data_IF_877881747072
#
_entry.id   IF_877881747072
#
_cell.length_a   1.000
_cell.length_b   1.000
_cell.length_c   1.000
_cell.angle_alpha   90.00
_cell.angle_beta   90.00
_cell.angle_gamma   90.00
#
_symmetry.space_group_name_H-M   'P 1'
#
loop_
_entity.id
_entity.type
_entity.pdbx_description
1 polymer ?
#
# COMPACT_ATOMS: atom_id res chain seq x y z
N UNK A 1 -19.50 -11.97 -7.87
CA UNK A 1 -20.01 -13.02 -6.81
C UNK A 1 -19.33 -12.21 -5.55
N UNK A 2 -17.70 -11.95 -5.44
CA UNK A 2 -17.39 -11.36 -4.37
C UNK A 2 -18.28 -9.94 -3.88
N UNK A 3 -18.05 -9.23 -4.98
CA UNK A 3 -17.95 -7.88 -5.18
C UNK A 3 -19.86 -7.69 -4.67
N UNK A 4 -20.75 -8.43 -5.24
CA UNK A 4 -22.17 -8.40 -4.64
C UNK A 4 -22.04 -8.72 -3.11
N UNK A 5 -21.73 -9.65 -2.95
CA UNK A 5 -21.32 -10.17 -0.77
C UNK A 5 -21.11 -9.05 -0.10
N UNK A 6 -20.01 -8.09 -1.04
CA UNK A 6 -19.42 -6.74 -0.39
C UNK A 6 -20.34 -5.40 -0.02
N UNK A 7 -21.13 -5.39 -1.35
CA UNK A 7 -22.70 -4.97 -1.26
C UNK A 7 -23.21 -4.91 -0.37
N UNK A 8 -24.09 -5.90 -0.22
CA UNK A 8 -24.94 -6.55 0.76
C UNK A 8 -24.67 -6.61 1.83
N UNK A 9 -23.21 -7.05 1.98
CA UNK A 9 -22.86 -6.36 3.82
C UNK A 9 -22.69 -5.31 4.29
N UNK A 10 -22.13 -4.24 3.14
CA UNK A 10 -22.39 -2.81 3.50
C UNK A 10 -23.42 -1.98 3.66
N UNK A 11 -24.34 -2.52 2.98
CA UNK A 11 -25.85 -2.10 3.29
C UNK A 11 -26.77 -2.95 4.63
N UNK A 12 -26.39 -3.86 5.39
CA UNK A 12 -26.81 -4.80 6.36
C UNK A 12 -25.92 -4.07 7.62
N UNK A 13 -25.04 -3.02 7.37
CA UNK A 13 -24.45 -2.04 8.51
C UNK A 13 -25.23 -0.63 8.36
N UNK A 14 -26.11 -0.44 7.25
CA UNK A 14 -26.74 1.01 6.99
C UNK A 14 -27.96 0.66 7.16
N UNK A 15 -28.97 1.84 7.31
CA UNK A 15 -30.47 2.13 7.45
C UNK A 15 -31.03 1.17 6.38
N UNK A 16 -32.40 0.80 6.36
CA UNK A 16 -33.29 0.19 5.31
C UNK A 16 -33.33 1.16 4.18
N UNK A 17 -33.50 2.36 4.11
CA UNK A 17 -33.58 3.35 3.28
C UNK A 17 -32.27 4.19 2.64
N UNK A 18 -30.76 3.05 2.85
CA UNK A 18 -29.68 3.77 2.56
C UNK A 18 -29.83 3.52 1.16
N UNK A 19 -29.08 4.76 0.38
CA UNK A 19 -28.57 4.71 -1.20
C UNK A 19 -27.12 5.24 -0.98
N UNK A 20 -26.28 3.99 -1.64
CA UNK A 20 -24.99 3.92 -1.69
C UNK A 20 -24.48 4.39 -2.88
N UNK A 21 -24.09 5.71 -3.25
CA UNK A 21 -23.58 6.11 -4.58
C UNK A 21 -21.87 6.22 -4.45
N UNK A 22 -21.04 5.55 -4.71
CA UNK A 22 -19.66 5.45 -4.98
C UNK A 22 -19.06 5.68 -6.60
N UNK A 23 -18.18 6.47 -6.94
CA UNK A 23 -17.72 6.32 -8.26
C UNK A 23 -16.19 6.05 -8.35
N UNK A 24 -15.82 5.40 -9.66
CA UNK A 24 -14.85 5.30 -10.22
C UNK A 24 -13.47 6.69 -11.04
N UNK A 25 -12.35 6.26 -10.71
CA UNK A 25 -11.42 7.77 -11.45
C UNK A 25 -11.60 8.29 -12.42
N UNK A 26 -11.23 9.21 -12.62
CA UNK A 26 -11.26 9.69 -14.26
C UNK A 26 -9.83 9.51 -14.74
N UNK A 27 -9.63 9.35 -16.15
CA UNK A 27 -8.04 8.95 -16.99
C UNK A 27 -7.82 10.79 -16.29
N UNK A 28 -6.24 10.23 -15.77
CA UNK A 28 -5.63 11.81 -15.32
C UNK A 28 -4.46 11.75 -16.85
N UNK A 29 -4.50 13.18 -17.25
CA UNK A 29 -3.23 13.22 -18.55
C UNK A 29 -2.47 13.29 -17.83
N UNK A 30 -1.26 13.06 -18.23
CA UNK A 30 0.36 13.07 -18.37
C UNK A 30 0.78 14.24 -19.17
N UNK A 31 0.11 14.40 -20.51
CA UNK A 31 0.17 15.41 -21.63
C UNK A 31 -0.31 15.47 -22.92
N UNK A 32 -0.80 16.48 -23.07
CA UNK A 32 -1.39 16.36 -24.60
C UNK A 32 -2.49 15.49 -24.58
N UNK A 33 -2.72 14.34 -25.40
CA UNK A 33 -3.34 13.58 -25.67
C UNK A 33 -3.13 12.14 -25.01
N UNK A 34 -1.67 11.82 -24.19
CA UNK A 34 -1.23 10.80 -23.70
C UNK A 34 -1.73 10.84 -22.06
N UNK A 35 -2.57 9.81 -21.85
CA UNK A 35 -2.91 9.69 -19.93
C UNK A 35 -1.53 9.01 -19.56
N UNK A 36 -1.90 9.17 -18.04
CA UNK A 36 -0.84 7.86 -17.03
C UNK A 36 -2.09 6.82 -17.21
N UNK A 37 -1.14 5.63 -16.57
CA UNK A 37 -2.12 4.30 -16.30
C UNK A 37 -3.18 4.90 -15.31
N UNK A 38 -4.18 3.87 -15.90
CA UNK A 38 -5.66 4.15 -15.10
C UNK A 38 -5.67 3.02 -14.16
N UNK A 39 -5.87 3.67 -12.68
CA UNK A 39 -6.32 2.99 -11.71
C UNK A 39 -7.58 3.23 -11.41
N UNK A 40 -8.80 2.51 -10.99
CA UNK A 40 -9.75 2.51 -10.33
C UNK A 40 -10.32 3.19 -9.03
N UNK A 41 -10.83 3.85 -8.58
CA UNK A 41 -11.10 3.83 -6.97
C UNK A 41 -10.97 2.97 -6.14
N UNK A 42 -10.40 2.69 -5.03
CA UNK A 42 -10.42 1.76 -4.40
C UNK A 42 -11.93 0.98 -3.70
N UNK A 43 -12.57 1.68 -3.40
CA UNK A 43 -13.68 1.46 -2.44
C UNK A 43 -14.80 1.10 -3.71
N UNK A 44 -14.50 2.00 -5.06
CA UNK A 44 -15.65 1.65 -5.90
C UNK A 44 -15.25 0.05 -6.73
N UNK A 45 -13.81 0.10 -6.78
CA UNK A 45 -13.26 -1.27 -7.27
C UNK A 45 -13.35 -2.48 -6.04
N UNK A 46 -13.55 -2.50 -4.84
CA UNK A 46 -13.58 -3.13 -4.26
C UNK A 46 -15.13 -3.55 -3.97
N UNK A 47 -16.37 -2.64 -4.10
CA UNK A 47 -17.50 -2.38 -4.06
C UNK A 47 -18.06 -3.11 -5.41
N UNK A 48 -17.52 -3.15 -6.73
CA UNK A 48 -17.96 -3.30 -7.89
C UNK A 48 -17.33 -4.16 -8.91
N UNK A 49 -16.03 -4.16 -8.47
CA UNK A 49 -14.98 -5.22 -9.58
C UNK A 49 -15.00 -4.57 -10.79
N UNK A 50 -14.98 -3.22 -10.95
CA UNK A 50 -15.26 -2.42 -12.42
C UNK A 50 -13.73 -1.34 -12.45
N UNK A 51 -13.35 -2.02 -13.43
CA UNK A 51 -11.89 -1.30 -13.71
C UNK A 51 -12.07 0.00 -15.09
N UNK A 52 -13.20 -0.41 -15.41
CA UNK A 52 -12.55 1.32 -16.29
C UNK A 52 -13.40 2.69 -15.83
N UNK A 53 -12.60 3.67 -16.54
CA UNK A 53 -13.20 5.09 -15.65
C UNK A 53 -14.11 4.96 -16.20
N UNK A 54 -14.49 6.45 -15.58
CA UNK A 54 -15.57 7.64 -15.54
C UNK A 54 -17.27 6.64 -15.31
N UNK A 55 -16.98 6.13 -14.12
CA UNK A 55 -18.39 5.26 -13.72
C UNK A 55 -18.44 5.75 -12.53
N UNK A 56 -19.89 5.29 -12.60
CA UNK A 56 -21.02 5.80 -11.00
C UNK A 56 -21.58 4.31 -10.72
N UNK A 57 -21.51 3.69 -9.60
CA UNK A 57 -22.33 2.69 -9.24
C UNK A 57 -23.17 3.15 -7.69
N UNK A 58 -24.89 3.42 -8.17
CA UNK A 58 -25.75 3.71 -6.98
C UNK A 58 -26.34 2.34 -6.58
N UNK A 59 -26.78 1.60 -5.29
CA UNK A 59 -27.18 0.58 -4.97
C UNK A 59 -27.95 1.00 -3.47
N UNK A 60 -28.71 0.49 -3.47
CA UNK A 60 -29.61 0.08 -2.15
C UNK A 60 -30.03 -1.49 -1.98
N UNK A 61 -30.41 -1.21 -0.84
CA UNK A 61 -30.94 -3.16 -0.45
C UNK A 61 -32.05 -3.62 -1.82
N UNK A 62 -32.52 -3.03 -2.62
CA UNK A 62 -33.79 -3.48 -3.38
C UNK A 62 -33.28 -3.07 -5.02
N UNK A 63 -32.07 -2.61 -5.30
CA UNK A 63 -31.82 -2.20 -6.57
C UNK A 63 -30.00 -1.89 -6.86
N UNK A 64 -29.40 -2.19 -7.75
CA UNK A 64 -27.69 -1.79 -8.02
C UNK A 64 -28.04 -1.17 -9.66
N UNK A 65 -28.02 0.30 -9.86
CA UNK A 65 -27.64 0.58 -11.14
C UNK A 65 -26.14 1.46 -11.14
N UNK A 66 -25.98 0.98 -12.12
CA UNK A 66 -24.32 0.84 -12.88
C UNK A 66 -24.21 2.20 -14.00
N UNK A 67 -23.50 3.50 -13.93
CA UNK A 67 -23.69 4.37 -14.77
C UNK A 67 -22.29 3.81 -15.48
N UNK A 68 -21.87 3.96 -16.75
CA UNK A 68 -20.79 3.77 -17.57
C UNK A 68 -20.24 4.22 -18.83
N UNK A 69 -19.35 4.57 -19.31
CA UNK A 69 -18.84 4.49 -20.61
C UNK A 69 -19.70 3.87 -21.71
N UNK A 70 -20.46 4.63 -22.43
CA UNK A 70 -21.29 3.72 -23.30
C UNK A 70 -19.94 2.99 -24.55
N UNK A 71 -20.33 2.52 -25.45
CA UNK A 71 -19.80 1.74 -26.69
C UNK A 71 -19.37 2.88 -27.66
N UNK A 72 -18.50 2.76 -27.85
CA UNK A 72 -17.82 4.11 -29.09
C UNK A 72 -17.02 3.46 -30.19
N UNK A 73 -16.91 3.48 -31.32
CA UNK A 73 -16.18 2.11 -32.11
C UNK A 73 -15.03 2.89 -32.57
N UNK A 74 -15.01 4.70 -32.51
CA UNK A 74 -14.24 5.59 -32.82
C UNK A 74 -13.13 5.18 -31.70
N UNK A 75 -13.58 5.53 -30.41
CA UNK A 75 -12.46 5.51 -29.21
C UNK A 75 -11.95 3.98 -28.80
N UNK A 76 -13.10 2.86 -29.53
CA UNK A 76 -12.36 1.83 -29.33
C UNK A 76 -11.20 1.35 -29.79
N UNK A 77 -11.20 1.67 -31.02
CA UNK A 77 -10.16 1.70 -32.34
C UNK A 77 -8.62 1.95 -31.89
N UNK A 78 -8.75 3.35 -30.82
CA UNK A 78 -7.59 3.63 -29.88
C UNK A 78 -7.30 3.55 -28.81
N UNK A 79 -8.62 3.16 -28.02
CA UNK A 79 -8.32 2.95 -26.68
C UNK A 79 -8.76 1.46 -26.27
N UNK A 80 -8.74 0.36 -26.75
CA UNK A 80 -9.65 -0.85 -26.31
C UNK A 80 -10.84 -0.80 -26.36
N UNK A 81 -11.42 -1.78 -26.65
CA UNK A 81 -12.65 -2.35 -25.69
C UNK A 81 -13.22 -1.75 -24.44
N UNK A 82 -14.86 -1.29 -24.61
CA UNK A 82 -15.45 -0.99 -23.88
C UNK A 82 -16.47 -2.05 -23.62
N UNK A 83 -16.49 -2.26 -22.27
CA UNK A 83 -17.96 -3.03 -21.72
C UNK A 83 -18.98 -2.42 -22.24
N UNK A 84 -19.82 -1.43 -22.06
CA UNK A 84 -20.74 -0.59 -22.65
C UNK A 84 -21.98 -1.24 -21.93
N UNK A 85 -23.05 -0.47 -21.39
CA UNK A 85 -24.17 -0.50 -21.10
C UNK A 85 -24.88 -1.77 -21.35
N UNK A 86 -24.83 -2.22 -22.46
CA UNK A 86 -25.90 -3.32 -23.02
C UNK A 86 -25.23 -4.62 -22.10
N UNK A 87 -24.25 -4.78 -21.92
CA UNK A 87 -23.17 -6.03 -21.38
C UNK A 87 -23.16 -5.79 -19.41
N UNK A 88 -23.14 -4.68 -18.87
CA UNK A 88 -22.93 -4.49 -17.67
C UNK A 88 -23.58 -5.09 -16.87
N UNK A 89 -25.22 -4.95 -16.66
CA UNK A 89 -25.86 -5.74 -16.46
C UNK A 89 -25.78 -7.25 -15.75
N UNK A 90 -25.45 -7.75 -16.94
CA UNK A 90 -25.18 -9.44 -16.80
C UNK A 90 -23.14 -9.52 -16.43
N UNK A 91 -22.09 -8.86 -17.06
CA UNK A 91 -20.75 -9.44 -16.18
C UNK A 91 -20.89 -8.13 -14.66
N UNK A 92 -21.36 -7.10 -14.35
CA UNK A 92 -21.45 -7.20 -12.89
C UNK A 92 -22.48 -6.90 -12.23
N UNK A 93 -23.54 -8.08 -12.76
CA UNK A 93 -24.66 -8.43 -11.78
C UNK A 93 -25.61 -6.92 -11.15
N UNK A 94 -25.87 -6.73 -12.20
CA UNK A 94 -26.42 -5.02 -11.66
C UNK A 94 -28.18 -5.18 -12.40
N UNK A 95 -28.60 -4.49 -11.99
CA UNK A 95 -30.38 -5.01 -11.98
C UNK A 95 -30.73 -3.72 -13.30
N UNK A 96 -29.86 -2.57 -13.38
CA UNK A 96 -29.74 -1.48 -13.96
C UNK A 96 -28.37 -1.16 -14.44
N UNK A 97 -28.39 -0.74 -16.04
CA UNK A 97 -27.19 -0.19 -16.85
C UNK A 97 -27.35 0.88 -17.55
N UNK A 98 -26.83 2.58 -17.06
CA UNK A 98 -27.03 3.54 -18.09
C UNK A 98 -26.22 4.00 -18.53
N UNK A 99 -25.49 4.95 -19.68
CA UNK A 99 -24.71 6.07 -20.05
C UNK A 99 -24.15 6.55 -18.64
N UNK A 100 -23.27 7.10 -18.43
CA UNK A 100 -22.51 7.73 -18.02
C UNK A 100 -23.53 9.21 -17.98
N UNK A 101 -23.57 10.14 -19.45
CA UNK A 101 -24.43 10.99 -19.39
C UNK A 101 -25.42 11.45 -19.03
N UNK A 102 -26.17 10.41 -18.89
CA UNK A 102 -27.61 10.38 -18.36
C UNK A 102 -27.80 10.20 -16.48
N UNK A 103 -26.24 10.21 -15.91
CA UNK A 103 -26.30 10.31 -14.63
C UNK A 103 -27.17 11.47 -14.08
N UNK A 104 -27.04 12.87 -14.37
CA UNK A 104 -27.77 13.72 -13.85
C UNK A 104 -29.48 13.44 -13.65
N UNK A 105 -29.83 12.91 -14.93
CA UNK A 105 -31.18 13.05 -15.28
C UNK A 105 -32.42 11.96 -15.07
N UNK A 106 -31.05 10.72 -14.19
CA UNK A 106 -31.40 9.74 -13.74
C UNK A 106 -31.19 9.64 -12.17
N UNK A 107 -30.59 10.34 -11.81
CA UNK A 107 -30.28 10.43 -10.24
C UNK A 107 -31.37 10.24 -9.24
N UNK A 108 -32.49 11.47 -10.16
CA UNK A 108 -33.59 11.40 -9.03
C UNK A 108 -34.79 10.70 -8.86
N UNK A 109 -34.70 10.11 -9.70
CA UNK A 109 -35.17 8.47 -9.75
C UNK A 109 -35.29 7.32 -9.02
N UNK A 110 -33.54 7.36 -8.56
CA UNK A 110 -33.28 6.28 -7.92
C UNK A 110 -32.88 6.72 -6.50
N UNK A 111 -33.05 8.34 -6.05
CA UNK A 111 -32.98 8.45 -4.59
C UNK A 111 -34.81 9.18 -4.01
N UNK A 112 -35.03 8.72 -3.70
CA UNK A 112 -36.35 9.58 -3.06
C UNK A 112 -35.99 10.30 -1.69
N UNK A 113 -36.82 11.08 -1.55
CA UNK A 113 -36.78 12.38 -0.91
C UNK A 113 -36.64 11.44 1.08
N UNK A 114 -37.02 10.15 1.27
CA UNK A 114 -36.85 9.78 2.38
C UNK A 114 -35.65 8.79 2.01
N UNK A 115 -34.54 8.84 1.22
CA UNK A 115 -33.43 7.91 1.36
C UNK A 115 -32.54 8.81 2.21
N UNK A 116 -31.70 7.82 2.78
CA UNK A 116 -30.47 7.96 3.51
C UNK A 116 -29.58 7.67 2.24
N UNK A 117 -28.70 9.05 1.93
CA UNK A 117 -27.35 8.86 0.44
C UNK A 117 -26.26 8.90 1.76
N UNK A 118 -25.48 7.97 1.28
CA UNK A 118 -24.22 7.52 1.60
C UNK A 118 -23.24 8.16 0.81
N UNK A 119 -22.12 8.67 0.94
CA UNK A 119 -21.26 8.53 -0.16
C UNK A 119 -19.70 8.62 0.50
N UNK A 120 -19.08 8.24 -1.10
CA UNK A 120 -17.51 7.60 -0.73
C UNK A 120 -16.72 9.31 -0.69
N UNK A 121 -16.25 10.14 0.42
CA UNK A 121 -16.06 11.30 0.09
C UNK A 121 -14.38 11.21 0.19
N UNK A 122 -13.32 10.06 -0.11
CA UNK A 122 -12.19 9.97 0.21
C UNK A 122 -11.61 9.92 -1.70
N UNK A 123 -12.49 10.03 -2.51
CA UNK A 123 -11.75 9.88 -3.92
C UNK A 123 -12.06 11.84 -4.27
N UNK A 124 -10.75 12.16 -4.49
CA UNK A 124 -10.64 13.71 -5.19
C UNK A 124 -10.80 13.77 -6.72
N UNK A 125 -11.71 13.57 -7.69
CA UNK A 125 -11.71 12.83 -8.76
C UNK A 125 -13.01 13.88 -9.54
N UNK A 126 -12.84 14.74 -10.57
CA UNK A 126 -13.78 15.74 -10.95
C UNK A 126 -14.97 15.01 -10.79
N UNK A 127 -15.95 13.62 -10.76
CA UNK A 127 -16.92 12.82 -11.11
C UNK A 127 -17.43 13.18 -9.37
N UNK A 128 -16.42 12.94 -8.43
CA UNK A 128 -16.95 13.37 -7.44
C UNK A 128 -17.38 14.90 -6.79
N UNK A 129 -16.59 15.89 -7.54
CA UNK A 129 -16.72 16.66 -6.70
C UNK A 129 -18.09 17.62 -7.87
N UNK A 130 -18.69 16.82 -9.23
CA UNK A 130 -20.28 17.19 -9.32
C UNK A 130 -21.16 16.82 -8.16
N UNK A 131 -20.89 15.41 -8.24
CA UNK A 131 -21.55 14.57 -7.45
C UNK A 131 -21.88 15.16 -5.97
N UNK A 132 -20.76 15.51 -5.24
CA UNK A 132 -20.67 16.28 -3.71
C UNK A 132 -21.33 17.90 -3.95
N UNK A 133 -21.45 18.25 -4.89
CA UNK A 133 -21.77 19.80 -5.30
C UNK A 133 -23.53 19.40 -4.93
N UNK A 134 -24.14 18.54 -5.63
CA UNK A 134 -25.42 17.66 -5.50
C UNK A 134 -26.05 17.38 -4.30
N UNK A 135 -25.29 16.39 -3.84
CA UNK A 135 -25.57 16.12 -2.66
C UNK A 135 -25.03 16.52 -1.33
N UNK A 136 -24.08 17.74 -1.10
CA UNK A 136 -23.36 18.62 -0.33
C UNK A 136 -24.78 18.80 0.96
N UNK A 137 -25.84 19.30 0.99
CA UNK A 137 -26.81 19.29 2.12
C UNK A 137 -27.30 18.03 2.66
N UNK A 138 -27.33 16.58 1.41
CA UNK A 138 -28.32 15.22 2.21
C UNK A 138 -27.05 14.07 2.04
N UNK A 139 -26.03 14.23 1.74
CA UNK A 139 -25.43 12.81 1.61
C UNK A 139 -24.35 12.69 2.78
N UNK A 140 -24.09 11.55 3.43
CA UNK A 140 -23.86 11.10 5.27
C UNK A 140 -21.99 10.66 4.27
N UNK A 141 -21.26 10.57 5.02
CA UNK A 141 -19.78 9.80 4.12
C UNK A 141 -20.17 8.86 5.01
N UNK A 142 -19.80 8.12 3.11
CA UNK A 142 -19.86 6.35 3.47
C UNK A 142 -18.57 5.60 4.72
N UNK A 143 -17.56 6.48 4.27
CA UNK A 143 -15.81 6.21 4.73
C UNK A 143 -16.03 5.70 6.09
N UNK A 144 -16.55 5.84 7.74
CA UNK A 144 -16.10 5.14 8.42
C UNK A 144 -16.63 4.14 8.48
N UNK A 145 -17.90 3.62 7.50
CA UNK A 145 -18.43 1.92 7.31
C UNK A 145 -17.39 1.10 6.51
N UNK A 146 -16.90 2.14 5.25
CA UNK A 146 -16.30 0.91 4.39
C UNK A 146 -14.82 0.39 4.31
N UNK A 147 -13.87 1.84 5.06
CA UNK A 147 -13.02 1.47 6.02
C UNK A 147 -12.86 0.22 7.15
N UNK A 148 -14.03 -0.25 7.40
CA UNK A 148 -14.02 -1.04 8.53
C UNK A 148 -14.39 -2.54 7.55
N UNK A 149 -14.88 -2.23 6.98
CA UNK A 149 -15.19 -3.31 5.80
C UNK A 149 -13.70 -3.71 5.33
N UNK A 150 -12.71 -2.62 4.99
CA UNK A 150 -11.76 -3.15 4.14
C UNK A 150 -10.29 -3.56 4.83
N UNK A 151 -10.35 -3.02 6.25
CA UNK A 151 -9.76 -3.31 7.48
C UNK A 151 -9.49 -5.09 7.68
N UNK A 152 -10.71 -5.42 7.53
CA UNK A 152 -10.74 -7.22 7.57
C UNK A 152 -10.44 -7.79 6.56
N UNK A 153 -9.53 -8.56 5.85
CA UNK A 153 -9.09 -8.85 4.92
C UNK A 153 -10.06 -10.54 5.02
N UNK A 154 -10.88 -11.01 3.49
CA UNK A 154 -11.42 -11.78 3.42
C UNK A 154 -10.11 -12.97 2.83
N UNK A 155 -10.72 -14.15 2.85
CA UNK A 155 -9.67 -15.06 2.11
C UNK A 155 -9.08 -14.62 0.82
N UNK A 156 -9.93 -13.85 -0.13
CA UNK A 156 -9.53 -13.45 -1.20
C UNK A 156 -8.57 -12.87 -1.49
N UNK A 157 -8.94 -11.29 -0.53
CA UNK A 157 -8.28 -10.52 0.03
C UNK A 157 -6.65 -11.10 0.59
N UNK A 158 -6.73 -11.47 0.98
CA UNK A 158 -5.59 -12.64 1.62
C UNK A 158 -4.58 -13.27 0.75
N UNK A 159 -5.43 -13.66 -0.19
CA UNK A 159 -4.75 -14.42 -1.09
C UNK A 159 -3.89 -13.45 -2.30
N UNK A 160 -4.76 -12.34 -2.83
CA UNK A 160 -3.94 -11.29 -3.75
C UNK A 160 -2.73 -10.94 -3.06
N UNK A 161 -2.89 -10.64 -1.70
CA UNK A 161 -2.05 -10.20 -1.19
C UNK A 161 -0.52 -10.71 -1.04
N UNK A 162 -0.78 -12.11 -0.85
CA UNK A 162 0.37 -12.93 -0.49
C UNK A 162 0.86 -13.51 -2.10
N UNK A 163 -0.27 -13.00 -3.14
CA UNK A 163 0.60 -13.20 -4.38
C UNK A 163 1.66 -12.03 -4.83
N UNK A 164 0.99 -10.96 -4.14
CA UNK A 164 1.84 -9.56 -4.35
C UNK A 164 3.09 -9.71 -3.53
N UNK A 165 3.12 -9.55 -2.30
CA UNK A 165 4.29 -9.81 -1.57
C UNK A 165 4.95 -10.83 -1.82
N UNK A 166 4.49 -12.14 -2.56
CA UNK A 166 5.60 -13.24 -3.07
C UNK A 166 6.75 -12.69 -4.60
N UNK A 167 6.02 -11.70 -4.88
CA UNK A 167 6.33 -11.15 -6.32
C UNK A 167 7.06 -9.99 -5.92
N UNK A 168 7.14 -9.41 -4.98
CA UNK A 168 7.48 -8.49 -4.14
C UNK A 168 9.13 -8.83 -3.92
N UNK A 169 8.82 -9.67 -2.54
CA UNK A 169 9.83 -10.50 -2.58
C UNK A 169 10.97 -11.28 -3.04
N UNK A 170 10.43 -11.97 -4.28
CA UNK A 170 11.44 -12.03 -5.56
C UNK A 170 11.91 -11.36 -6.29
N UNK A 171 11.07 -9.62 -6.87
CA UNK A 171 12.13 -8.82 -7.01
C UNK A 171 12.98 -8.01 -6.02
N UNK A 172 12.86 -8.27 -4.76
CA UNK A 172 13.91 -7.43 -3.85
C UNK A 172 15.45 -9.14 -3.60
N UNK A 173 15.14 -10.08 -3.98
CA UNK A 173 15.75 -11.25 -4.29
C UNK A 173 16.85 -11.34 -5.45
N UNK A 174 15.96 -10.81 -6.28
CA UNK A 174 16.80 -10.84 -7.59
C UNK A 174 17.36 -9.44 -7.82
N UNK A 175 16.99 -7.92 -6.93
CA UNK A 175 18.11 -7.08 -6.67
C UNK A 175 18.95 -7.00 -5.88
N UNK A 176 18.87 -8.42 -5.06
CA UNK A 176 20.16 -8.89 -4.60
C UNK A 176 21.26 -9.60 -4.82
N UNK A 177 20.78 -10.17 -5.87
CA UNK A 177 21.79 -10.77 -6.92
C UNK A 177 22.24 -10.41 -7.55
N UNK A 178 21.92 -9.27 -8.48
CA UNK A 178 22.21 -8.43 -9.22
C UNK A 178 23.31 -6.94 -8.86
N UNK A 179 22.96 -6.19 -7.91
CA UNK A 179 23.56 -5.60 -7.59
C UNK A 179 25.06 -5.42 -7.40
N UNK A 180 25.93 -4.44 -8.24
CA UNK A 180 27.35 -4.67 -8.34
C UNK A 180 27.94 -2.68 -7.95
N UNK A 181 29.27 -2.84 -7.37
CA UNK A 181 29.51 -1.33 -7.41
C UNK A 181 29.87 -0.86 -8.98
N UNK A 182 29.62 0.19 -9.07
CA UNK A 182 29.76 0.99 -10.56
C UNK A 182 28.45 1.16 -11.40
N UNK A 183 27.43 0.28 -10.53
CA UNK A 183 25.99 0.22 -11.28
C UNK A 183 25.24 1.66 -10.75
N UNK A 184 24.23 2.24 -11.44
CA UNK A 184 23.34 3.22 -10.57
C UNK A 184 21.66 2.68 -10.21
N UNK A 185 21.48 3.36 -9.28
CA UNK A 185 20.26 3.22 -8.38
C UNK A 185 19.16 2.90 -9.49
N UNK A 186 19.14 3.84 -10.91
CA UNK A 186 17.69 2.95 -11.74
C UNK A 186 18.30 1.80 -12.36
N UNK A 187 19.89 1.35 -12.57
CA UNK A 187 19.91 -0.18 -12.43
C UNK A 187 19.39 -1.38 -11.96
N UNK A 188 19.03 -0.89 -10.60
CA UNK A 188 18.82 -2.27 -9.68
C UNK A 188 16.68 -1.48 -9.76
N UNK A 189 16.67 -0.72 -9.90
CA UNK A 189 15.14 -0.34 -10.28
C UNK A 189 14.73 -0.76 -11.20
N UNK A 190 15.13 -1.00 -12.33
CA UNK A 190 14.74 -1.68 -13.57
C UNK A 190 14.56 -3.02 -13.70
N UNK A 191 15.49 -3.67 -12.45
CA UNK A 191 15.16 -5.03 -12.27
C UNK A 191 14.01 -5.18 -11.69
N UNK A 192 13.62 -4.83 -10.63
CA UNK A 192 12.28 -4.79 -9.66
C UNK A 192 10.97 -4.41 -10.46
N UNK A 193 11.25 -3.62 -11.71
CA UNK A 193 10.23 -3.05 -12.41
C UNK A 193 9.53 -4.23 -13.38
N UNK A 194 11.22 -5.21 -13.57
CA UNK A 194 10.84 -5.78 -15.20
C UNK A 194 10.50 -7.73 -13.81
N UNK A 195 10.74 -7.55 -12.77
CA UNK A 195 9.90 -8.41 -12.01
C UNK A 195 8.50 -8.52 -11.96
N UNK A 196 8.27 -7.09 -11.79
CA UNK A 196 6.87 -6.74 -11.47
C UNK A 196 6.37 -7.35 -12.79
N UNK A 197 6.32 -6.10 -14.48
CA UNK A 197 5.91 -6.52 -15.14
C UNK A 197 5.94 -7.92 -15.74
N UNK A 198 6.49 -9.04 -15.46
CA UNK A 198 6.85 -10.21 -15.83
C UNK A 198 5.74 -11.12 -15.07
N UNK A 199 5.41 -10.32 -13.75
CA UNK A 199 4.49 -10.87 -13.17
C UNK A 199 2.84 -10.36 -13.28
N UNK A 200 2.91 -9.78 -14.69
CA UNK A 200 1.60 -8.94 -14.81
C UNK A 200 1.38 -8.31 -13.74
N UNK A 201 1.98 -7.82 -12.98
CA UNK A 201 1.77 -6.83 -11.88
C UNK A 201 1.94 -5.41 -12.25
N UNK A 202 1.93 -4.31 -11.25
CA UNK A 202 2.40 -2.80 -11.41
C UNK A 202 2.93 -2.53 -10.15
N UNK A 203 3.95 -1.21 -9.67
CA UNK A 203 3.72 -0.76 -8.34
C UNK A 203 2.92 -0.65 -7.85
N UNK A 204 3.25 -0.84 -6.84
CA UNK A 204 1.81 0.01 -5.42
C UNK A 204 2.24 1.09 -5.23
N UNK A 205 3.31 1.85 -5.38
CA UNK A 205 4.55 3.24 -5.30
C UNK A 205 5.47 3.49 -5.97
N UNK A 206 5.58 4.58 -6.31
CA UNK A 206 7.46 4.92 -6.45
C UNK A 206 8.24 3.91 -5.69
N UNK A 207 8.99 3.42 -6.28
CA UNK A 207 10.38 2.53 -6.03
C UNK A 207 11.60 3.35 -5.41
N UNK A 208 11.68 3.41 -3.95
CA UNK A 208 12.88 3.95 -3.25
C UNK A 208 14.02 2.69 -3.42
N UNK A 209 15.05 3.72 -4.37
CA UNK A 209 16.63 2.98 -4.86
C UNK A 209 17.84 3.98 -3.54
N UNK A 210 17.90 3.83 -2.27
CA UNK A 210 18.82 4.98 -2.01
C UNK A 210 20.01 4.14 -1.93
N UNK A 211 21.45 4.51 -2.31
CA UNK A 211 22.31 4.40 -2.04
C UNK A 211 23.24 5.35 -1.02
N UNK A 212 24.31 4.65 -0.25
CA UNK A 212 24.62 5.48 0.76
C UNK A 212 23.82 6.22 1.81
N UNK A 213 24.47 7.89 1.57
CA UNK A 213 23.59 8.57 2.31
C UNK A 213 22.19 9.00 1.76
N UNK A 214 21.84 8.60 1.17
CA UNK A 214 20.52 8.65 0.15
C UNK A 214 19.44 7.86 1.18
N UNK A 215 20.01 6.66 1.75
CA UNK A 215 19.12 5.80 2.05
C UNK A 215 18.62 6.42 3.84
N UNK A 216 19.26 7.60 3.65
CA UNK A 216 18.92 8.27 5.20
C UNK A 216 17.78 9.76 4.82
N UNK A 217 17.20 9.36 3.41
CA UNK A 217 16.08 10.21 2.67
C UNK A 217 14.67 9.42 2.47
N UNK A 218 13.54 9.65 3.46
CA UNK A 218 12.84 8.44 3.92
C UNK A 218 11.90 8.35 2.75
N UNK A 219 11.58 9.09 1.51
CA UNK A 219 10.74 9.03 0.17
C UNK A 219 12.05 9.77 -0.68
N UNK A 220 13.12 8.84 -0.71
CA UNK A 220 14.20 9.22 -2.16
C UNK A 220 13.68 8.30 -3.11
N UNK A 221 13.17 8.61 -4.27
CA UNK A 221 12.76 8.54 -6.00
C UNK A 221 13.56 8.72 -6.92
N UNK A 222 14.42 9.73 -6.94
CA UNK A 222 15.21 10.44 -7.46
C UNK A 222 15.82 9.13 -8.25
N UNK A 223 16.85 7.91 -7.84
CA UNK A 223 17.25 6.54 -7.87
C UNK A 223 18.52 7.03 -8.91
N UNK A 224 19.03 8.14 -9.05
CA UNK A 224 19.92 8.53 -9.98
C UNK A 224 21.53 8.47 -9.50
N UNK A 225 21.96 8.04 -8.52
CA UNK A 225 23.17 7.64 -8.27
C UNK A 225 23.97 6.49 -7.97
N UNK A 226 25.43 6.96 -8.53
CA UNK A 226 26.07 5.53 -8.71
C UNK A 226 26.17 4.99 -7.24
N UNK A 227 26.34 3.43 -7.57
CA UNK A 227 26.55 2.69 -6.28
C UNK A 227 27.75 2.28 -6.22
N UNK A 228 28.48 2.85 -4.76
CA UNK A 228 29.67 2.67 -4.01
C UNK A 228 29.99 1.52 -3.11
N UNK A 229 31.45 0.94 -3.63
CA UNK A 229 31.87 0.06 -2.84
C UNK A 229 31.55 0.24 -1.63
N UNK A 230 31.25 -0.26 -0.68
CA UNK A 230 31.09 0.06 0.51
C UNK A 230 29.89 0.15 1.43
N UNK A 231 29.20 1.11 0.71
CA UNK A 231 27.91 1.60 0.75
C UNK A 231 26.90 0.51 0.83
N UNK A 232 25.78 0.97 1.47
CA UNK A 232 24.72 0.08 1.88
C UNK A 232 23.22 0.84 0.95
N UNK A 233 22.93 -0.13 0.30
CA UNK A 233 21.84 0.11 -0.79
C UNK A 233 20.31 -0.36 0.22
N UNK A 234 19.15 0.78 0.23
CA UNK A 234 18.20 0.27 0.42
C UNK A 234 17.49 0.76 -0.68
N UNK A 235 16.03 -0.91 -0.54
CA UNK A 235 15.22 -0.57 -1.31
C UNK A 235 14.16 -0.93 -0.38
N UNK A 236 12.75 -0.16 -1.08
CA UNK A 236 11.24 0.36 -0.33
C UNK A 236 10.70 0.50 -1.86
N UNK A 237 10.06 -1.00 -1.87
CA UNK A 237 9.58 -1.52 -3.28
C UNK A 237 8.65 -2.39 -3.21
N UNK A 238 7.09 -2.12 -3.17
CA UNK A 238 6.17 -3.15 -3.45
C UNK A 238 5.42 -3.44 -4.90
N UNK A 239 4.95 -4.50 -4.92
CA UNK A 239 4.11 -4.90 -6.27
C UNK A 239 2.45 -4.49 -6.07
N UNK A 240 1.79 -4.20 -7.14
CA UNK A 240 0.45 -3.94 -7.12
C UNK A 240 0.00 -5.27 -7.58
N UNK A 241 -0.55 -6.36 -7.32
CA UNK A 241 -1.72 -7.44 -7.92
C UNK A 241 -2.65 -7.51 -7.22
N UNK A 242 -3.75 -7.78 -8.91
CA UNK A 242 -5.00 -7.92 -8.80
C UNK A 242 -5.57 -6.72 -7.61
N UNK A 243 -4.64 -5.44 -8.17
CA UNK A 243 -5.66 -3.84 -7.03
C UNK A 243 -4.87 -4.18 -5.61
N UNK A 244 -4.07 -5.32 -4.99
CA UNK A 244 -3.52 -5.48 -3.74
C UNK A 244 -2.59 -4.91 -3.70
N UNK A 245 -1.90 -4.09 -2.42
CA UNK A 245 -0.63 -3.56 -2.77
C UNK A 245 0.05 -4.40 -1.76
N UNK A 246 1.77 -4.86 -2.05
CA UNK A 246 2.54 -5.12 -0.84
C UNK A 246 4.05 -4.57 -0.57
N UNK A 247 4.03 -4.05 0.52
CA UNK A 247 5.15 -3.30 0.89
C UNK A 247 5.87 -3.67 1.82
N UNK A 248 7.26 -3.43 0.95
CA UNK A 248 8.80 -4.20 1.44
C UNK A 248 10.00 -3.61 1.51
N UNK A 249 10.53 -3.20 2.66
CA UNK A 249 11.78 -2.90 2.81
C UNK A 249 12.81 -3.96 2.74
N UNK A 250 14.36 -3.70 2.11
CA UNK A 250 15.53 -4.40 2.47
C UNK A 250 16.45 -3.16 2.21
N UNK A 251 17.61 -3.73 3.17
CA UNK A 251 18.71 -3.04 3.17
C UNK A 251 20.06 -4.07 3.23
N UNK A 252 20.77 -3.60 2.47
CA UNK A 252 21.81 -4.64 2.45
C UNK A 252 23.42 -3.89 1.36
N UNK A 253 24.69 -4.43 1.78
CA UNK A 253 25.40 -3.95 1.44
C UNK A 253 25.96 -4.32 -0.16
N UNK A 254 26.04 -3.12 -1.31
CA UNK A 254 25.83 -3.36 -2.25
C UNK A 254 27.33 -3.93 -2.58
N UNK A 255 28.54 -4.26 -1.70
CA UNK A 255 29.58 -5.47 -2.31
C UNK A 255 29.57 -6.77 -1.76
N UNK A 256 27.86 -6.72 -1.18
CA UNK A 256 27.69 -8.49 -0.38
C UNK A 256 28.32 -8.74 0.89
N UNK A 257 28.71 -7.79 1.51
CA UNK A 257 29.65 -7.67 3.09
C UNK A 257 29.10 -6.39 3.42
N UNK A 258 28.70 -6.72 4.81
CA UNK A 258 28.11 -6.08 5.63
C UNK A 258 29.59 -5.22 6.37
N UNK A 259 29.66 -4.11 6.65
CA UNK A 259 31.09 -3.51 7.53
C UNK A 259 30.82 -3.84 9.12
N UNK A 260 31.88 -3.88 9.75
CA UNK A 260 31.07 -3.85 11.39
C UNK A 260 29.97 -2.95 11.98
N UNK A 261 30.34 -1.09 11.16
CA UNK A 261 29.51 -0.80 11.85
C UNK A 261 28.09 -0.78 11.22
N UNK A 262 27.66 -0.77 9.88
CA UNK A 262 26.70 -1.23 9.30
C UNK A 262 25.99 -2.46 9.90
N UNK A 263 26.75 -3.41 10.34
CA UNK A 263 26.02 -4.61 11.07
C UNK A 263 25.23 -4.49 12.43
N UNK A 264 26.08 -3.66 13.04
CA UNK A 264 25.48 -3.33 14.64
C UNK A 264 24.12 -2.49 14.22
N UNK A 265 24.24 -2.09 13.53
CA UNK A 265 22.77 -0.67 13.43
C UNK A 265 22.05 -1.88 12.48
N UNK A 266 22.00 -2.68 11.69
CA UNK A 266 21.39 -3.64 11.05
C UNK A 266 20.98 -4.60 11.85
N UNK A 267 21.59 -5.44 12.72
CA UNK A 267 20.84 -6.22 13.88
C UNK A 267 20.49 -5.17 14.88
N UNK A 268 19.92 -4.10 15.01
CA UNK A 268 19.47 -3.25 15.96
C UNK A 268 18.24 -3.21 15.74
N UNK A 269 17.99 -2.72 14.29
CA UNK A 269 16.80 -2.74 13.28
C UNK A 269 15.97 -4.07 13.10
N UNK A 270 16.69 -5.08 12.97
CA UNK A 270 16.35 -6.66 12.75
C UNK A 270 15.70 -6.80 14.19
N UNK A 271 16.38 -6.63 15.01
CA UNK A 271 15.78 -6.82 16.87
C UNK A 271 14.78 -6.05 16.91
N UNK A 272 14.34 -5.11 16.62
CA UNK A 272 13.24 -4.11 16.83
C UNK A 272 12.28 -5.05 15.94
N UNK A 273 12.06 -5.13 14.94
CA UNK A 273 11.36 -5.51 14.01
C UNK A 273 10.64 -6.91 13.68
N UNK A 274 11.38 -7.78 14.70
CA UNK A 274 11.24 -9.08 14.71
C UNK A 274 10.27 -9.17 16.02
N UNK A 275 10.77 -8.36 17.16
CA UNK A 275 10.01 -8.15 18.13
C UNK A 275 8.82 -7.19 18.23
N UNK A 276 8.47 -6.03 17.42
CA UNK A 276 7.66 -5.91 16.73
C UNK A 276 6.70 -6.65 16.03
N UNK A 277 7.20 -7.31 15.00
CA UNK A 277 5.98 -8.73 14.57
C UNK A 277 5.47 -9.67 15.42
N UNK A 278 6.20 -10.12 16.43
CA UNK A 278 5.83 -11.15 17.42
C UNK A 278 4.97 -10.35 18.67
N UNK A 279 4.51 -9.09 18.50
CA UNK A 279 3.76 -8.78 19.29
C UNK A 279 2.14 -8.38 19.01
N UNK A 280 2.45 -8.76 17.11
CA UNK A 280 0.78 -8.77 16.70
C UNK A 280 0.19 -9.90 17.32
N UNK A 281 -1.10 -9.40 17.35
CA UNK A 281 -1.71 -10.77 17.68
C UNK A 281 -3.25 -10.08 18.46
N UNK A 282 -4.27 -10.75 17.88
CA UNK A 282 -5.48 -10.35 18.02
C UNK A 282 -5.73 -9.92 19.96
N UNK A 283 -6.58 -8.83 19.78
CA UNK A 283 -6.42 -8.48 21.30
C UNK A 283 -5.33 -7.54 21.45
N UNK A 284 -4.41 -7.31 21.09
CA UNK A 284 -3.08 -6.83 21.34
C UNK A 284 -2.97 -5.12 21.24
N UNK A 285 -2.85 -3.77 21.24
CA UNK A 285 -3.22 -2.56 20.90
C UNK A 285 -2.30 -2.64 19.61
N UNK A 286 -2.77 -1.68 18.90
CA UNK A 286 -2.46 -1.61 17.40
C UNK A 286 -0.62 -0.89 17.27
N UNK A 287 -0.69 0.29 18.47
CA UNK A 287 0.43 0.93 18.96
C UNK A 287 1.33 0.29 19.65
N UNK A 288 1.40 -1.32 19.60
CA UNK A 288 2.35 -1.90 20.84
C UNK A 288 3.82 -2.36 19.96
N UNK A 289 3.14 -2.80 18.49
CA UNK A 289 4.71 -2.93 17.54
C UNK A 289 5.65 -1.87 17.46
N UNK A 290 5.18 -0.09 17.47
CA UNK A 290 5.83 1.15 17.67
C UNK A 290 6.52 1.48 19.22
N UNK A 291 5.61 1.01 20.12
CA UNK A 291 6.42 1.01 21.36
C UNK A 291 7.62 0.05 21.65
N UNK A 292 7.65 -1.62 21.01
CA UNK A 292 8.57 -2.20 20.95
C UNK A 292 9.48 -1.65 20.37
N UNK A 293 9.68 -1.60 19.44
CA UNK A 293 10.38 -1.01 18.02
C UNK A 293 11.14 -0.15 18.96
N UNK A 294 10.17 1.25 19.43
CA UNK A 294 11.29 2.74 19.86
C UNK A 294 12.19 1.98 21.10
N UNK A 295 11.50 1.45 22.00
CA UNK A 295 12.57 1.16 23.38
C UNK A 295 14.07 0.47 22.97
N UNK A 296 13.70 -0.72 22.12
CA UNK A 296 14.87 -1.60 20.98
C UNK A 296 15.91 -0.18 21.14
N UNK A 297 15.53 0.28 20.18
CA UNK A 297 16.45 1.19 18.96
C UNK A 297 17.09 2.42 19.86
N UNK A 298 15.82 2.89 20.95
CA UNK A 298 16.31 4.10 21.96
C UNK A 298 17.57 3.34 23.12
N UNK A 299 17.23 1.90 23.45
CA UNK A 299 18.30 1.34 24.34
C UNK A 299 19.84 1.42 23.75
N UNK A 300 19.34 0.38 22.57
CA UNK A 300 20.79 -0.02 21.75
C UNK A 300 21.45 1.59 21.09
N UNK A 301 21.06 2.44 20.84
CA UNK A 301 21.69 3.47 20.53
C UNK A 301 22.17 4.08 21.29
N UNK A 302 21.63 4.08 22.49
CA UNK A 302 22.48 4.95 23.57
C UNK A 302 23.44 3.81 24.16
N UNK A 303 23.71 2.73 24.03
CA UNK A 303 24.99 1.41 24.24
C UNK A 303 25.88 1.71 23.38
N UNK A 304 25.62 2.38 22.33
CA UNK A 304 26.36 2.37 21.15
C UNK A 304 27.36 3.82 21.12
N UNK A 305 26.13 4.81 22.07
CA UNK A 305 26.97 6.26 22.29
C UNK A 305 26.23 7.21 21.22
N UNK A 306 25.65 6.85 20.30
CA UNK A 306 25.48 7.01 19.53
C UNK A 306 24.03 7.79 19.83
N UNK A 307 23.21 7.65 20.55
CA UNK A 307 22.40 8.85 21.20
C UNK A 307 22.54 8.83 22.51
N UNK A 308 22.16 10.04 22.83
CA UNK A 308 22.95 10.61 24.52
C UNK A 308 21.45 10.55 25.38
N UNK A 309 20.54 10.56 24.91
CA UNK A 309 19.33 10.87 25.93
C UNK A 309 18.33 10.58 25.12
N UNK A 310 17.23 9.47 25.76
CA UNK A 310 16.19 8.73 25.30
C UNK A 310 15.31 9.73 24.26
N UNK A 311 15.15 10.90 24.84
CA UNK A 311 14.06 12.00 24.23
C UNK A 311 14.24 12.16 22.94
N UNK A 312 15.79 12.12 22.29
CA UNK A 312 16.39 12.26 20.90
C UNK A 312 16.52 11.27 19.92
N UNK A 313 15.57 10.26 20.19
CA UNK A 313 14.85 8.81 19.38
C UNK A 313 14.09 9.76 18.11
N UNK A 314 13.74 10.50 17.81
CA UNK A 314 13.19 11.40 16.85
C UNK A 314 14.53 11.69 15.96
N UNK A 315 15.76 12.15 16.22
CA UNK A 315 16.40 12.46 15.30
C UNK A 315 17.40 11.31 14.42
N UNK A 316 16.67 9.75 14.66
CA UNK A 316 17.69 8.85 14.12
C UNK A 316 15.89 7.71 14.23
N UNK A 317 15.50 7.76 14.89
CA UNK A 317 14.09 6.72 13.76
C UNK A 317 12.91 8.08 13.87
N UNK A 318 12.27 8.52 13.15
CA UNK A 318 10.96 9.76 12.93
C UNK A 318 9.67 9.45 12.45
N UNK A 319 9.23 8.15 11.87
CA UNK A 319 8.12 7.21 11.24
C UNK A 319 7.98 6.53 12.33
N UNK A 320 6.55 6.26 12.27
CA UNK A 320 6.03 4.99 12.36
C UNK A 320 6.76 3.62 12.45
N UNK A 321 5.64 2.70 13.01
CA UNK A 321 6.65 0.99 12.58
C UNK A 321 5.75 0.41 11.56
N UNK A 322 4.57 0.92 11.56
CA UNK A 322 3.71 0.82 10.39
C UNK A 322 2.40 1.18 10.21
N UNK A 323 1.51 0.90 8.88
CA UNK A 323 0.73 1.37 8.89
C UNK A 323 -0.49 0.36 7.96
N UNK A 324 -1.39 0.20 8.02
CA UNK A 324 -2.57 -0.59 7.24
C UNK A 324 -2.31 -0.72 5.53
N UNK A 325 -2.49 -2.24 5.44
CA UNK A 325 -2.14 -2.54 4.19
C UNK A 325 -3.11 -2.93 3.16
N UNK A 326 -3.71 -2.76 2.12
CA UNK A 326 -4.90 -3.36 1.13
C UNK A 326 -5.13 -2.96 -0.04
N UNK A 327 -5.71 -2.67 -0.09
CA UNK A 327 -6.01 -2.10 -2.03
C UNK A 327 -5.14 -0.72 -1.93
N UNK A 328 -5.20 -0.04 -0.84
CA UNK A 328 -4.41 0.89 -1.20
C UNK A 328 -2.45 0.33 -0.24
N UNK A 329 -1.59 1.08 -0.34
CA UNK A 329 -0.28 0.88 0.56
C UNK A 329 -0.25 1.43 1.75
N UNK A 330 -0.90 2.49 1.50
CA UNK A 330 -1.86 3.04 3.16
C UNK A 330 -3.28 2.97 2.85
N UNK A 331 -3.46 2.08 3.64
CA UNK A 331 -5.12 1.73 3.54
C UNK A 331 -6.05 2.50 4.35
N UNK A 332 -7.16 2.11 4.43
CA UNK A 332 -7.96 2.84 4.94
C UNK A 332 -8.30 2.20 6.66
N UNK A 333 -8.34 3.04 7.39
CA UNK A 333 -8.49 1.98 8.45
C UNK A 333 -8.45 2.82 10.01
N UNK A 334 -9.30 3.17 11.06
CA UNK A 334 -8.75 4.34 12.11
C UNK A 334 -8.23 3.48 13.08
N UNK A 335 -6.55 4.12 13.16
CA UNK A 335 -5.88 3.30 14.52
C UNK A 335 -6.41 3.76 16.21
N UNK A 336 -7.23 4.42 16.11
CA UNK A 336 -8.08 4.77 17.50
C UNK A 336 -9.23 4.58 17.36
N UNK A 337 -10.56 4.37 18.23
CA UNK A 337 -11.58 4.23 18.85
C UNK A 337 -11.48 5.00 20.22
N UNK A 338 -12.59 5.79 20.03
CA UNK A 338 -12.90 6.82 21.35
C UNK A 338 -11.60 7.56 22.05
N UNK A 339 -10.63 7.74 21.18
CA UNK A 339 -9.79 8.22 21.40
C UNK A 339 -8.35 7.05 21.89
N UNK A 340 -8.70 6.31 21.98
CA UNK A 340 -8.00 5.39 22.33
C UNK A 340 -7.04 3.92 21.41
N UNK A 341 -6.23 3.57 21.06
CA UNK A 341 -5.91 2.53 20.02
C UNK A 341 -6.57 1.36 20.27
N UNK A 342 -6.97 0.97 19.22
CA UNK A 342 -7.94 -0.18 18.71
C UNK A 342 -6.97 -1.61 18.92
N UNK A 343 -7.77 -2.41 19.00
CA UNK A 343 -6.34 -3.90 19.52
C UNK A 343 -6.47 -4.70 17.49
N UNK A 344 -5.85 -4.92 17.34
CA UNK A 344 -5.63 -5.97 16.48
C UNK A 344 -7.07 -7.05 16.59
N UNK A 345 -7.51 -7.37 15.34
CA UNK A 345 -8.42 -7.98 14.96
C UNK A 345 -8.06 -8.84 13.70
N UNK A 346 -8.39 -10.47 13.82
CA UNK A 346 -8.08 -11.33 12.69
C UNK A 346 -8.60 -10.91 11.21
N UNK A 347 -7.45 -11.14 10.30
CA UNK A 347 -8.05 -10.60 8.84
C UNK A 347 -7.32 -8.93 8.71
N UNK A 348 -6.74 -8.03 10.02
CA UNK A 348 -6.03 -7.04 9.75
C UNK A 348 -4.75 -7.36 8.98
N UNK A 349 -4.39 -6.46 8.24
CA UNK A 349 -2.95 -6.31 7.82
C UNK A 349 -2.17 -5.47 8.04
N UNK A 350 -0.84 -5.15 8.35
CA UNK A 350 -0.40 -4.38 8.89
C UNK A 350 1.27 -4.32 8.34
N UNK A 351 1.70 -3.04 8.05
CA UNK A 351 3.42 -3.38 7.80
C UNK A 351 4.30 -3.46 8.80
N UNK A 352 5.17 -3.51 9.12
CA UNK A 352 6.72 -3.84 10.44
C UNK A 352 7.99 -3.31 9.65
N UNK A 353 7.90 -1.85 10.03
CA UNK A 353 9.42 -1.18 9.29
C UNK A 353 10.12 -0.29 9.81
N UNK A 354 10.19 -0.79 11.19
CA UNK A 354 11.50 0.08 11.85
C UNK A 354 12.71 0.52 10.89
N UNK A 355 12.95 1.36 11.03
CA UNK A 355 14.13 2.44 10.52
C UNK A 355 15.28 3.15 11.42
N UNK A 356 16.31 3.02 11.36
CA UNK A 356 17.22 4.18 11.58
C UNK A 356 17.84 4.43 10.50
N UNK A 357 18.36 6.19 10.89
CA UNK A 357 18.69 6.89 9.62
C UNK A 357 20.03 7.82 10.36
N UNK A 358 21.20 7.35 10.44
CA UNK A 358 22.35 8.27 11.02
C UNK A 358 22.58 9.41 9.94
N UNK A 359 22.50 10.58 9.60
CA UNK A 359 23.15 11.78 9.08
C UNK A 359 24.26 11.93 9.57
N UNK A 360 25.48 12.75 8.84
CA UNK A 360 26.44 13.00 9.08
C UNK A 360 26.46 14.26 10.19
N UNK A 361 27.01 13.86 11.43
CA UNK A 361 26.89 14.82 12.25
C UNK A 361 28.23 14.74 13.47
N UNK A 362 28.64 15.73 13.47
CA UNK A 362 30.11 15.75 14.31
C UNK A 362 30.29 15.09 15.74
N UNK A 363 28.73 15.03 16.51
CA UNK A 363 29.02 14.69 17.49
C UNK A 363 29.16 12.93 17.74
N UNK A 364 29.06 12.24 16.41
CA UNK A 364 28.91 11.05 16.74
C UNK A 364 29.97 9.93 15.42
N UNK A 365 30.59 9.12 16.07
CA UNK A 365 31.77 8.52 15.45
C UNK A 365 31.23 8.39 13.42
N UNK A 366 32.22 8.81 13.01
CA UNK A 366 32.17 8.92 11.59
C UNK A 366 32.12 7.47 10.91
N UNK A 367 32.59 6.62 11.65
CA UNK A 367 32.45 5.01 11.27
C UNK A 367 30.66 4.61 11.19
N UNK A 368 29.57 5.30 11.52
CA UNK A 368 27.89 5.46 11.54
C UNK A 368 27.55 6.63 10.50
N UNK A 369 27.88 7.19 10.01
CA UNK A 369 27.60 8.35 9.39
C UNK A 369 26.86 7.62 8.21
N UNK A 370 25.64 8.50 7.39
CA UNK A 370 25.18 8.20 6.08
C UNK A 370 24.96 6.83 6.22
N UNK A 371 24.41 5.97 7.28
CA UNK A 371 24.14 4.51 7.37
C UNK A 371 22.17 5.09 7.72
N UNK A 372 21.24 4.21 6.53
CA UNK A 372 20.21 4.66 7.01
C UNK A 372 19.83 3.36 6.35
N UNK A 373 19.05 1.92 7.49
CA UNK A 373 18.61 1.12 7.61
C UNK A 373 16.66 0.98 7.62
N UNK A 374 16.30 0.02 7.04
CA UNK A 374 14.85 0.07 7.02
C UNK A 374 14.81 -1.45 6.86
N UNK A 375 13.99 -2.30 7.57
CA UNK A 375 13.66 -3.69 7.48
C UNK A 375 12.36 -3.48 8.09
N UNK A 376 11.31 -4.26 6.31
CA UNK A 376 10.09 -4.05 6.45
C UNK A 376 9.05 -5.54 6.05
N UNK A 377 8.47 -5.56 6.60
CA UNK A 377 7.60 -6.81 6.27
C UNK A 377 5.90 -6.94 6.33
N UNK A 378 5.20 -7.53 5.46
CA UNK A 378 3.45 -7.10 5.36
C UNK A 378 3.36 -8.46 6.55
N UNK A 379 2.40 -8.20 7.11
CA UNK A 379 2.21 -8.94 8.28
C UNK A 379 0.48 -8.90 8.19
N UNK A 380 -0.41 -10.22 8.09
CA UNK A 380 -1.30 -10.73 8.85
C UNK A 380 -1.59 -10.92 9.89
N UNK A 381 -2.75 -10.44 10.57
CA UNK A 381 -3.30 -11.14 11.61
C UNK A 381 -4.23 -12.38 11.61
N UNK A 382 -3.61 -13.25 12.48
CA UNK A 382 -4.19 -14.35 12.60
C UNK A 382 -4.85 -14.84 13.63
N UNK A 383 -5.33 -16.24 13.81
CA UNK A 383 -6.01 -16.26 14.99
C UNK A 383 -5.02 -17.07 16.46
N UNK A 384 -4.14 -17.64 16.10
CA UNK A 384 -3.29 -17.89 16.83
C UNK A 384 -1.60 -17.13 16.86
N UNK A 385 -1.86 -15.70 16.15
CA UNK A 385 -0.82 -14.60 16.68
C UNK A 385 -0.68 -13.94 15.06
N UNK A 386 0.38 -14.09 14.27
CA UNK A 386 0.24 -13.48 13.04
C UNK A 386 1.09 -14.12 12.24
N UNK A 387 0.94 -13.95 10.40
CA UNK A 387 1.40 -14.34 9.65
C UNK A 387 2.28 -13.65 8.71
N UNK A 388 3.47 -13.20 8.54
CA UNK A 388 4.43 -12.54 7.95
C UNK A 388 4.16 -13.42 6.22
N UNK A 389 3.64 -12.20 5.58
CA UNK A 389 3.20 -12.58 4.29
C UNK A 389 4.47 -12.27 2.84
N UNK A 390 5.89 -11.21 3.64
CA UNK A 390 6.49 -11.45 2.58
C UNK A 390 7.88 -11.93 3.18
N UNK A 391 7.65 -13.14 3.91
CA UNK A 391 8.87 -14.15 4.91
C UNK A 391 9.38 -14.20 3.86
N UNK A 392 9.40 -14.51 2.19
CA UNK A 392 10.62 -15.12 1.64
C UNK A 392 11.67 -14.03 0.99
N UNK A 393 11.29 -13.18 1.42
CA UNK A 393 12.42 -11.70 1.34
C UNK A 393 13.25 -11.95 2.39
N UNK A 394 14.37 -12.26 2.15
CA UNK A 394 15.68 -12.67 2.69
C UNK A 394 15.73 -11.46 3.82
N UNK A 395 16.22 -11.69 5.25
CA UNK A 395 16.21 -10.54 6.14
C UNK A 395 17.89 -10.67 7.18
N UNK A 396 17.82 -12.28 7.43
CA UNK A 396 18.88 -12.23 8.11
C UNK A 396 20.57 -11.90 7.53
N UNK A 397 21.24 -11.76 7.97
CA UNK A 397 22.79 -11.04 7.56
C UNK A 397 23.31 -12.00 7.14
N UNK A 398 23.34 -13.15 7.61
CA UNK A 398 24.03 -14.65 6.85
C UNK A 398 23.44 -15.18 5.92
N UNK A 399 21.91 -14.94 5.44
CA UNK A 399 21.29 -15.35 4.25
C UNK A 399 21.18 -14.22 3.33
N UNK A 400 21.45 -12.45 3.42
CA UNK A 400 21.64 -12.31 2.39
C UNK A 400 23.21 -12.14 2.00
N UNK A 401 24.17 -12.31 3.09
CA UNK A 401 25.66 -12.03 2.43
C UNK A 401 25.96 -14.19 1.75
N UNK A 402 24.81 -14.38 2.15
CA UNK A 402 25.22 -15.77 1.15
C UNK A 402 24.40 -15.82 -0.23
N UNK A 403 23.21 -15.20 -0.34
CA UNK A 403 22.48 -14.92 -1.40
C UNK A 403 23.67 -14.11 -2.38
N UNK A 404 23.69 -12.80 -2.25
CA UNK A 404 24.90 -12.40 -2.78
C UNK A 404 25.98 -12.66 -3.47
N UNK A 405 26.49 -13.83 -2.48
CA UNK A 405 27.83 -14.17 -2.68
C UNK A 405 27.54 -15.23 -3.71
N UNK A 406 26.50 -16.00 -4.51
CA UNK A 406 25.68 -16.55 -5.68
C UNK A 406 25.80 -15.71 -7.02
N UNK A 407 26.59 -14.50 -6.81
CA UNK A 407 26.49 -13.27 -8.01
C UNK A 407 27.77 -13.51 -8.51
N UNK A 408 28.67 -14.25 -8.24
CA UNK A 408 30.26 -14.22 -8.96
C UNK A 408 30.06 -15.32 -9.82
N UNK A 409 29.51 -14.77 -11.39
CA UNK A 409 29.69 -15.40 -12.82
C UNK A 409 29.77 -14.70 -13.87
#
# INVERSE_FOLDING_TARGET
MIHQKRRQELLSRLSDNAVVIVSSNSEQKRNSDVNYPFRPDSSFWYLTGFTEPDAIAVFSKKNYSIFLRPKDKTKEIWNGKRLGVKSATQVLLADNAYSIDDFLKTIHKLIDKNNLVYFDDFSTNKLNENITSILANVAKSLNPVISEMRLIKDSNEIQNMQTAANLAAKAHMTAMTKVSPGLYEYHVAAEIDAEFRTGNSDHAYPPIVASGKNSCILHYTENNKILNDGDLLLIDAGCESLGYASDITRTFPINGRFSKAQKQIYQIVLSAQKSAIASIKPGEKVNTPHEIACDIISRELTKLGIMKELNNLSEFYMHKTGHWLGLDVHDVGEYKIDNDFRDFEVGMVTTVEPGIYIRKNDKIDPKYWNIGIRIEDDVLVTKDGNHVLSKSAVKEVKDIEYLMSQNIT
#
